data_IF_665890419204
#
_entry.id   IF_665890419204
#
_cell.length_a   1.000
_cell.length_b   1.000
_cell.length_c   1.000
_cell.angle_alpha   90.00
_cell.angle_beta   90.00
_cell.angle_gamma   90.00
#
_symmetry.space_group_name_H-M   'P 1'
#
loop_
_entity.id
_entity.type
_entity.pdbx_description
1 polymer ?
#
# COMPACT_ATOMS: atom_id res chain seq x y z
N UNK A 1 -25.45 28.52 -57.76
CA UNK A 1 -24.30 29.71 -58.70
C UNK A 1 -23.82 30.10 -57.32
N UNK A 2 -22.69 29.83 -57.58
CA UNK A 2 -21.30 30.88 -57.41
C UNK A 2 -21.41 31.46 -55.87
N UNK A 3 -20.68 31.53 -55.07
CA UNK A 3 -19.04 32.33 -55.12
C UNK A 3 -17.72 31.84 -54.81
N UNK A 4 -16.66 31.41 -55.12
CA UNK A 4 -15.76 31.13 -54.47
C UNK A 4 -15.24 32.28 -54.35
N UNK A 5 -14.46 33.15 -52.72
CA UNK A 5 -13.44 34.06 -52.70
C UNK A 5 -12.28 33.09 -52.02
N UNK A 6 -11.50 32.76 -53.08
CA UNK A 6 -9.92 32.96 -52.53
C UNK A 6 -9.18 34.36 -51.97
N UNK A 7 -8.51 33.99 -50.94
CA UNK A 7 -7.83 35.41 -50.45
C UNK A 7 -5.93 34.57 -50.20
N UNK A 8 -5.28 35.08 -50.82
CA UNK A 8 -3.30 34.58 -51.47
C UNK A 8 -2.96 35.08 -50.24
N UNK A 9 -1.82 34.71 -49.73
CA UNK A 9 -0.15 35.07 -49.63
C UNK A 9 -0.57 36.53 -49.15
N UNK A 10 0.49 37.02 -48.41
CA UNK A 10 1.73 38.05 -48.51
C UNK A 10 2.62 37.17 -47.36
N UNK A 11 3.71 36.96 -47.65
CA UNK A 11 4.98 36.78 -46.60
C UNK A 11 5.30 38.00 -46.72
N UNK A 12 5.67 38.41 -45.47
CA UNK A 12 7.07 39.31 -45.14
C UNK A 12 8.04 39.24 -44.26
N UNK A 13 9.22 38.89 -44.98
CA UNK A 13 10.70 38.70 -44.34
C UNK A 13 10.74 39.88 -43.37
N UNK A 14 11.17 40.33 -42.40
CA UNK A 14 11.91 41.54 -42.02
C UNK A 14 13.35 40.57 -40.79
N UNK A 15 14.37 40.84 -41.68
CA UNK A 15 15.73 40.35 -41.50
C UNK A 15 15.83 41.63 -40.27
N UNK A 16 15.56 41.70 -38.96
CA UNK A 16 16.61 42.74 -38.47
C UNK A 16 18.09 41.97 -37.25
N UNK A 17 19.29 42.10 -37.79
CA UNK A 17 20.02 42.04 -36.89
C UNK A 17 20.18 42.90 -36.11
N UNK A 18 20.21 42.35 -34.62
CA UNK A 18 20.72 42.79 -33.34
C UNK A 18 22.03 42.00 -33.03
N UNK A 19 23.01 42.68 -33.15
CA UNK A 19 24.25 42.37 -32.29
C UNK A 19 24.30 43.10 -31.04
N UNK A 20 23.72 42.15 -30.20
CA UNK A 20 24.06 42.58 -28.61
C UNK A 20 24.71 41.82 -27.80
N UNK A 21 26.02 41.83 -27.46
CA UNK A 21 26.90 41.77 -26.58
C UNK A 21 26.33 41.95 -25.19
N UNK A 22 26.15 40.43 -24.02
CA UNK A 22 26.75 40.27 -22.98
C UNK A 22 25.47 39.84 -22.11
N UNK A 23 25.46 39.31 -21.15
CA UNK A 23 25.45 38.60 -20.13
C UNK A 23 24.88 37.14 -19.53
N UNK A 24 25.69 36.76 -19.63
CA UNK A 24 25.54 35.40 -19.22
C UNK A 24 24.20 35.13 -18.07
N UNK A 25 23.03 35.03 -18.34
CA UNK A 25 22.38 34.57 -17.16
C UNK A 25 22.31 33.24 -17.09
N UNK A 26 22.41 32.67 -15.86
CA UNK A 26 22.90 31.58 -15.45
C UNK A 26 21.12 31.22 -15.61
N UNK A 27 20.60 30.30 -16.50
CA UNK A 27 19.37 29.91 -16.26
C UNK A 27 19.49 28.91 -15.39
N UNK A 28 18.63 28.98 -14.29
CA UNK A 28 18.28 27.94 -13.13
C UNK A 28 16.82 27.35 -14.19
N UNK A 29 17.41 26.50 -14.31
CA UNK A 29 16.43 25.28 -14.83
C UNK A 29 15.92 25.03 -13.54
N UNK A 30 14.95 25.02 -13.35
CA UNK A 30 14.12 24.70 -12.35
C UNK A 30 13.76 22.72 -12.61
N UNK A 31 15.00 22.17 -11.99
CA UNK A 31 14.70 20.59 -12.38
C UNK A 31 12.92 20.33 -12.09
N UNK A 32 12.39 20.34 -13.02
CA UNK A 32 11.12 19.21 -12.78
C UNK A 32 11.29 18.00 -11.84
N UNK A 33 10.01 18.83 -10.49
CA UNK A 33 10.14 18.03 -9.16
C UNK A 33 9.50 16.55 -9.88
N UNK A 34 10.32 15.31 -10.08
CA UNK A 34 9.70 13.91 -10.32
C UNK A 34 8.30 13.56 -9.41
N UNK A 35 7.26 13.27 -9.83
CA UNK A 35 6.17 12.37 -9.24
C UNK A 35 6.61 10.94 -9.29
N UNK A 36 5.64 10.17 -7.78
CA UNK A 36 6.35 9.00 -7.55
C UNK A 36 4.66 8.68 -7.24
N UNK A 37 3.93 7.62 -7.60
CA UNK A 37 2.56 7.18 -7.51
C UNK A 37 2.51 5.89 -6.72
N UNK A 38 1.81 6.04 -5.79
CA UNK A 38 2.08 5.06 -4.17
C UNK A 38 1.25 4.64 -4.20
N UNK A 39 0.74 3.38 -4.35
CA UNK A 39 -0.83 2.45 -4.47
C UNK A 39 -1.19 1.99 -3.09
N UNK A 40 -2.00 2.25 -2.93
CA UNK A 40 -2.84 1.92 -1.04
C UNK A 40 -4.24 1.65 -1.00
N UNK A 41 -4.04 0.56 -0.29
CA UNK A 41 -5.98 0.82 0.31
C UNK A 41 -6.34 1.28 1.39
N UNK A 42 -7.07 1.38 2.02
CA UNK A 42 -7.49 2.36 3.67
C UNK A 42 -7.52 1.25 4.53
N UNK A 43 -6.49 0.99 5.50
CA UNK A 43 -5.89 0.26 6.52
C UNK A 43 -5.42 1.10 7.46
N UNK A 44 -6.03 1.46 8.46
CA UNK A 44 -4.84 1.86 9.48
C UNK A 44 -4.48 0.71 10.20
N UNK A 45 -3.34 1.17 11.07
CA UNK A 45 -3.31 2.38 10.99
C UNK A 45 -1.76 2.19 10.11
N UNK A 46 -1.72 2.13 8.21
CA UNK A 46 -0.80 2.03 7.42
C UNK A 46 -1.21 3.11 6.85
N UNK A 47 -2.18 3.30 6.40
CA UNK A 47 -2.75 4.47 5.53
C UNK A 47 -4.13 4.51 5.49
N UNK A 48 -4.51 5.74 6.08
CA UNK A 48 -6.29 6.10 6.29
C UNK A 48 -6.42 7.17 6.34
N UNK A 49 -7.81 7.83 6.75
CA UNK A 49 -8.35 9.17 6.94
C UNK A 49 -8.23 8.94 8.16
N UNK A 50 -8.14 10.09 8.81
CA UNK A 50 -8.74 10.89 10.64
C UNK A 50 -10.12 10.72 10.18
N UNK A 51 -10.94 10.93 11.08
CA UNK A 51 -12.21 11.20 10.81
C UNK A 51 -12.60 12.71 10.91
N UNK A 52 -13.09 13.28 9.91
CA UNK A 52 -13.18 14.74 10.07
C UNK A 52 -12.01 15.50 8.64
N UNK A 53 -11.20 14.25 8.66
CA UNK A 53 -9.78 15.12 7.74
C UNK A 53 -10.42 14.28 6.44
N UNK A 54 -9.68 15.18 5.08
CA UNK A 54 -9.42 14.69 3.73
C UNK A 54 -7.81 14.49 3.87
N UNK A 55 -6.99 14.48 4.95
CA UNK A 55 -5.67 14.27 4.86
C UNK A 55 -5.68 12.66 4.86
N UNK A 56 -4.44 12.27 3.88
CA UNK A 56 -4.14 10.30 4.35
C UNK A 56 -2.99 10.48 5.24
N UNK A 57 -3.19 9.72 6.39
CA UNK A 57 -2.08 9.42 7.43
C UNK A 57 -1.88 8.07 7.84
N UNK A 58 -0.72 7.85 8.32
CA UNK A 58 -0.51 6.60 8.75
C UNK A 58 0.61 6.23 8.74
N UNK A 59 1.27 4.99 9.68
CA UNK A 59 2.81 4.74 9.11
C UNK A 59 3.82 4.11 8.01
N UNK A 60 2.35 3.73 7.00
CA UNK A 60 3.05 3.68 5.41
C UNK A 60 2.94 4.85 5.06
N UNK A 61 1.85 5.83 5.00
CA UNK A 61 1.74 7.18 4.08
C UNK A 61 3.22 7.81 4.67
N UNK A 62 3.56 8.39 6.02
CA UNK A 62 4.39 8.97 6.47
C UNK A 62 5.63 8.56 6.35
N UNK A 63 5.66 7.21 6.29
CA UNK A 63 7.19 6.54 6.08
C UNK A 63 7.63 6.88 4.45
N UNK A 64 6.17 6.52 3.37
CA UNK A 64 6.66 7.03 2.24
C UNK A 64 6.52 8.25 1.72
N UNK A 65 6.00 9.26 2.23
CA UNK A 65 6.88 10.67 2.26
C UNK A 65 8.16 11.37 2.35
N UNK A 66 8.27 10.49 3.77
CA UNK A 66 9.85 10.48 4.75
C UNK A 66 10.74 10.21 3.30
N UNK A 67 10.43 8.87 2.45
CA UNK A 67 11.38 8.63 2.04
C UNK A 67 11.71 8.61 0.62
N UNK A 68 10.38 9.17 -0.23
CA UNK A 68 10.19 10.14 -1.72
C UNK A 68 10.78 11.03 -1.40
N UNK A 69 10.66 12.30 -0.18
CA UNK A 69 10.83 13.50 -0.34
C UNK A 69 12.54 13.63 0.07
N UNK A 70 12.74 12.78 0.50
CA UNK A 70 14.61 13.14 0.74
C UNK A 70 14.91 12.71 -0.62
N UNK A 71 14.27 11.87 -1.39
CA UNK A 71 14.88 11.63 -2.59
C UNK A 71 14.91 12.59 -3.87
N UNK A 72 13.81 13.51 -3.60
CA UNK A 72 13.49 14.62 -3.92
C UNK A 72 12.33 14.27 -5.24
N UNK A 73 11.30 13.09 -4.33
CA UNK A 73 10.47 12.93 -5.29
C UNK A 73 9.07 14.07 -4.87
N UNK A 74 7.87 14.12 -5.44
CA UNK A 74 6.15 14.68 -4.99
C UNK A 74 5.96 13.14 -5.01
N UNK A 75 5.16 12.94 -3.75
CA UNK A 75 4.58 11.77 -3.30
C UNK A 75 2.97 11.83 -4.18
N UNK A 76 2.39 11.10 -4.88
CA UNK A 76 1.29 10.99 -5.13
C UNK A 76 0.50 9.73 -4.75
N UNK A 77 -0.19 9.61 -3.55
CA UNK A 77 -1.14 8.35 -3.41
C UNK A 77 -2.46 8.22 -3.89
N UNK A 78 -2.40 6.82 -4.79
CA UNK A 78 -3.63 6.06 -5.56
C UNK A 78 -4.11 5.23 -4.42
N UNK A 79 -5.51 5.32 -4.23
CA UNK A 79 -6.66 3.93 -4.08
C UNK A 79 -6.37 3.57 -5.08
N UNK A 80 -6.41 2.35 -4.88
CA UNK A 80 -6.42 0.48 -5.53
C UNK A 80 -7.25 -0.18 -5.40
N UNK A 81 -7.29 -1.27 -6.40
CA UNK A 81 -7.66 -2.69 -6.00
C UNK A 81 -6.81 -3.25 -5.33
N UNK A 82 -6.67 -3.70 -4.47
CA UNK A 82 -5.84 -4.57 -4.25
C UNK A 82 -5.24 -6.11 -5.21
N UNK A 83 -6.56 -6.57 -5.36
CA UNK A 83 -6.37 -7.73 -6.75
C UNK A 83 -5.95 -6.99 -7.85
N UNK A 84 -5.83 -5.62 -8.22
CA UNK A 84 -5.00 -5.21 -9.11
C UNK A 84 -3.61 -5.13 -9.14
N UNK A 85 -3.19 -4.85 -8.34
CA UNK A 85 -1.86 -4.19 -7.47
C UNK A 85 -0.90 -4.75 -8.61
N UNK A 86 -0.57 -5.94 -9.19
CA UNK A 86 0.60 -6.59 -10.13
C UNK A 86 0.04 -5.74 -11.61
N UNK A 87 -1.47 -5.43 -11.96
CA UNK A 87 -1.56 -4.78 -13.09
C UNK A 87 -1.47 -3.56 -13.12
N UNK A 88 -1.52 -2.84 -12.15
CA UNK A 88 -1.02 -1.33 -11.99
C UNK A 88 0.11 -1.02 -11.81
N UNK A 89 1.41 -2.00 -10.92
CA UNK A 89 2.87 -2.14 -11.31
C UNK A 89 2.98 -1.95 -12.41
N UNK A 90 2.36 -3.27 -13.18
CA UNK A 90 2.99 -3.40 -14.70
C UNK A 90 2.60 -2.74 -15.48
N UNK A 91 1.29 -1.83 -15.30
CA UNK A 91 1.10 -0.66 -16.84
C UNK A 91 2.02 0.65 -16.15
N UNK A 92 2.36 0.75 -15.41
CA UNK A 92 2.85 2.17 -14.73
C UNK A 92 1.95 2.85 -14.36
N UNK A 93 0.62 2.43 -13.53
CA UNK A 93 -0.41 2.86 -13.65
C UNK A 93 0.00 3.79 -12.16
N UNK A 94 0.61 3.01 -11.16
CA UNK A 94 1.86 3.12 -9.99
C UNK A 94 3.08 2.68 -9.87
N UNK A 95 3.83 3.49 -9.18
CA UNK A 95 5.27 3.10 -9.34
C UNK A 95 5.31 2.20 -8.35
N UNK A 96 4.93 2.39 -7.07
CA UNK A 96 4.94 1.06 -5.60
C UNK A 96 3.61 0.82 -5.11
N UNK A 97 3.57 -0.35 -4.49
CA UNK A 97 2.50 -0.60 -3.73
C UNK A 97 3.12 -0.95 -2.15
N UNK A 98 2.73 0.70 -1.28
CA UNK A 98 3.04 0.27 -0.12
C UNK A 98 1.90 0.40 0.87
N UNK A 99 1.35 -0.52 1.23
CA UNK A 99 0.08 -0.89 1.82
C UNK A 99 0.49 -2.09 2.82
N UNK A 100 1.17 -2.34 3.45
CA UNK A 100 1.30 -3.60 4.48
C UNK A 100 1.60 -5.03 3.50
N UNK A 101 2.31 -4.82 2.58
CA UNK A 101 2.23 -6.06 1.26
C UNK A 101 3.16 -6.94 1.77
N UNK A 102 2.34 -8.50 2.48
CA UNK A 102 3.24 -9.44 2.77
C UNK A 102 4.14 -10.37 1.35
N UNK A 103 5.78 -10.15 1.75
CA UNK A 103 6.37 -10.30 0.98
C UNK A 103 6.70 -11.47 0.84
N UNK A 104 6.84 -12.60 1.98
CA UNK A 104 6.73 -13.92 2.05
C UNK A 104 5.95 -15.02 1.97
N UNK A 105 4.97 -14.83 1.29
CA UNK A 105 3.91 -15.87 0.54
C UNK A 105 3.75 -16.00 -0.77
N UNK A 106 3.14 -16.62 -1.39
CA UNK A 106 2.63 -17.30 -2.54
C UNK A 106 0.90 -16.74 -2.57
N UNK A 107 0.54 -16.09 -4.05
CA UNK A 107 -0.72 -15.91 -4.43
C UNK A 107 -1.62 -17.23 -4.56
N UNK A 108 -2.40 -17.58 -3.89
CA UNK A 108 -3.28 -18.54 -3.81
C UNK A 108 -3.76 -19.15 -5.12
N UNK A 109 -4.02 -18.21 -5.65
CA UNK A 109 -4.36 -18.51 -7.11
C UNK A 109 -3.76 -18.95 -8.19
N UNK A 110 -2.41 -18.70 -8.34
CA UNK A 110 -1.24 -19.63 -8.74
C UNK A 110 -0.27 -20.17 -8.54
N UNK A 111 -0.02 -20.31 -6.85
CA UNK A 111 0.85 -21.03 -6.17
C UNK A 111 2.37 -19.87 -6.63
N UNK A 112 2.56 -19.09 -7.52
CA UNK A 112 3.38 -18.08 -7.66
C UNK A 112 3.90 -17.36 -6.48
N UNK A 113 5.26 -17.78 -5.89
CA UNK A 113 5.52 -16.66 -4.51
C UNK A 113 5.64 -15.25 -5.05
N UNK A 114 5.04 -14.20 -4.20
CA UNK A 114 4.89 -12.92 -4.79
C UNK A 114 6.36 -12.02 -4.86
N UNK A 115 7.51 -12.48 -4.44
CA UNK A 115 8.53 -12.03 -5.19
C UNK A 115 9.00 -12.44 -6.16
N UNK A 116 8.44 -13.39 -6.56
CA UNK A 116 8.79 -14.06 -7.87
C UNK A 116 8.07 -12.83 -9.22
N UNK A 117 7.09 -12.20 -8.71
CA UNK A 117 5.97 -11.12 -9.51
C UNK A 117 6.67 -10.19 -9.25
N UNK A 118 7.20 -9.68 -8.06
CA UNK A 118 7.56 -7.77 -7.97
C UNK A 118 8.78 -8.11 -7.45
N UNK A 119 9.55 -7.18 -7.46
CA UNK A 119 10.62 -6.63 -6.45
C UNK A 119 10.14 -5.79 -5.30
N UNK A 120 10.78 -6.72 -4.30
CA UNK A 120 10.44 -6.37 -2.67
C UNK A 120 11.60 -5.60 -2.27
N UNK A 121 11.45 -4.43 -1.72
CA UNK A 121 12.19 -3.23 -0.41
C UNK A 121 12.79 -4.46 0.29
N UNK A 122 13.43 -4.27 1.72
CA UNK A 122 13.64 -4.73 2.62
C UNK A 122 12.37 -4.58 3.62
N UNK A 123 11.96 -5.83 4.21
CA UNK A 123 11.23 -5.99 5.13
C UNK A 123 11.31 -4.77 6.48
N UNK A 124 10.24 -3.89 6.32
CA UNK A 124 10.17 -3.30 7.33
C UNK A 124 9.11 -3.94 8.46
N UNK A 125 8.52 -4.66 8.24
CA UNK A 125 7.36 -4.75 9.58
C UNK A 125 7.17 -5.79 9.68
N UNK A 126 6.90 -6.70 11.11
CA UNK A 126 6.39 -8.50 11.14
C UNK A 126 4.75 -7.83 11.20
N UNK A 127 3.88 -8.76 10.46
CA UNK A 127 2.28 -9.02 10.47
C UNK A 127 2.21 -10.41 10.85
N UNK A 128 0.99 -10.82 10.95
CA UNK A 128 0.23 -11.76 10.82
C UNK A 128 -1.25 -11.81 10.56
N UNK A 129 -1.44 -12.56 9.57
CA UNK A 129 -3.49 -13.21 9.60
C UNK A 129 -3.69 -13.32 10.91
N UNK A 130 -5.11 -13.35 11.22
CA UNK A 130 -5.78 -13.02 12.32
C UNK A 130 -7.43 -13.23 11.98
N UNK A 131 -7.73 -14.44 12.99
CA UNK A 131 -9.09 -14.28 12.69
C UNK A 131 -10.25 -13.70 13.60
N UNK A 132 -11.09 -12.75 13.59
CA UNK A 132 -12.05 -11.47 13.87
C UNK A 132 -13.41 -12.59 13.76
N UNK A 133 -14.07 -12.71 14.60
CA UNK A 133 -15.31 -12.98 15.05
C UNK A 133 -16.19 -11.46 16.01
N UNK A 134 -17.60 -11.91 15.99
CA UNK A 134 -18.50 -11.53 17.07
C UNK A 134 -17.47 -11.92 17.92
N UNK A 135 -17.54 -10.65 19.47
CA UNK A 135 -17.77 -11.17 20.69
C UNK A 135 -18.21 -12.21 21.61
N UNK A 136 -19.28 -12.41 21.26
CA UNK A 136 -20.48 -13.75 21.45
C UNK A 136 -20.36 -14.77 20.88
N UNK A 137 -19.23 -15.09 19.65
CA UNK A 137 -18.85 -16.04 18.54
C UNK A 137 -18.39 -17.47 19.74
N UNK A 138 -18.72 -18.43 19.32
CA UNK A 138 -17.81 -19.84 20.10
C UNK A 138 -16.66 -20.08 19.30
N UNK A 139 -16.14 -19.46 17.88
CA UNK A 139 -15.04 -19.66 17.49
C UNK A 139 -13.97 -19.27 18.34
N UNK A 140 -13.38 -20.12 18.82
CA UNK A 140 -12.43 -20.94 19.00
C UNK A 140 -11.00 -21.36 18.95
N UNK A 141 -11.08 -22.18 17.64
CA UNK A 141 -10.05 -22.98 17.30
C UNK A 141 -10.29 -23.09 15.72
N UNK A 142 -9.37 -23.47 14.58
CA UNK A 142 -9.23 -23.63 13.44
C UNK A 142 -10.34 -24.45 13.02
N UNK A 143 -11.29 -25.76 14.07
CA UNK A 143 -11.41 -26.74 13.93
C UNK A 143 -13.25 -26.14 13.89
N UNK A 144 -13.54 -24.93 14.43
CA UNK A 144 -14.82 -24.50 14.22
C UNK A 144 -15.01 -23.51 13.49
N UNK A 145 -13.56 -23.19 12.29
CA UNK A 145 -14.20 -22.24 10.89
C UNK A 145 -14.90 -23.47 9.78
N UNK A 146 -14.77 -24.63 10.46
CA UNK A 146 -15.53 -25.59 8.85
C UNK A 146 -16.86 -25.25 9.15
N UNK A 147 -17.00 -25.65 7.83
CA UNK A 147 -18.55 -24.76 7.15
C UNK A 147 -19.23 -23.89 7.63
N UNK A 148 -18.25 -22.46 8.34
CA UNK A 148 -18.45 -20.97 7.88
C UNK A 148 -18.47 -20.60 7.00
N UNK A 149 -18.55 -19.06 7.07
CA UNK A 149 -18.61 -18.50 6.10
C UNK A 149 -17.68 -17.18 6.10
N UNK A 150 -16.28 -17.37 6.05
CA UNK A 150 -15.78 -16.03 6.31
C UNK A 150 -15.29 -14.99 5.26
N UNK A 151 -14.99 -14.34 5.49
CA UNK A 151 -14.57 -12.66 4.33
C UNK A 151 -13.36 -12.31 4.87
N UNK A 152 -12.21 -11.94 3.59
CA UNK A 152 -11.14 -11.78 3.27
C UNK A 152 -10.97 -10.70 2.18
N UNK A 153 -10.45 -9.81 1.95
CA UNK A 153 -9.85 -9.31 0.94
C UNK A 153 -9.68 -9.65 -0.44
N UNK A 154 -9.88 -9.55 -1.45
CA UNK A 154 -9.26 -10.42 -2.36
C UNK A 154 -8.40 -10.12 -3.23
N UNK A 155 -7.07 -11.12 -3.32
CA UNK A 155 -5.89 -11.29 -3.37
C UNK A 155 -4.49 -10.80 -2.21
N UNK A 156 -5.42 -11.27 -0.96
CA UNK A 156 -4.19 -10.45 0.10
C UNK A 156 -3.86 -12.39 0.35
N UNK A 157 -2.97 -12.03 1.79
CA UNK A 157 -2.58 -12.50 2.66
C UNK A 157 -3.64 -13.82 3.06
N UNK A 158 -4.68 -12.93 3.85
CA UNK A 158 -5.82 -13.13 4.35
C UNK A 158 -6.50 -13.65 4.00
N UNK A 159 -6.76 -13.64 2.47
CA UNK A 159 -7.72 -14.27 1.64
C UNK A 159 -7.24 -16.31 1.72
N UNK A 160 -5.45 -16.13 1.64
CA UNK A 160 -5.24 -17.01 0.86
C UNK A 160 -5.04 -18.17 2.33
N UNK A 161 -4.69 -17.41 3.38
CA UNK A 161 -5.15 -17.81 4.96
C UNK A 161 -6.44 -18.59 5.23
N UNK A 162 -7.18 -17.83 4.89
CA UNK A 162 -8.76 -18.49 5.04
C UNK A 162 -8.77 -19.59 4.31
N UNK A 163 -8.33 -19.78 3.04
CA UNK A 163 -8.80 -20.73 1.98
C UNK A 163 -8.07 -21.92 2.39
N UNK A 164 -6.82 -21.99 3.41
CA UNK A 164 -5.98 -23.01 3.72
C UNK A 164 -6.83 -23.67 5.34
N UNK A 165 -8.26 -23.30 5.80
CA UNK A 165 -8.75 -24.48 6.29
C UNK A 165 -9.61 -24.86 5.91
N UNK A 166 -9.90 -26.11 6.48
CA UNK A 166 -10.67 -26.85 5.74
C UNK A 166 -12.11 -26.68 6.03
N UNK A 167 -12.96 -27.02 4.69
CA UNK A 167 -14.90 -26.78 4.59
C UNK A 167 -14.71 -25.28 5.15
N UNK A 168 -13.70 -24.48 4.85
CA UNK A 168 -14.79 -22.73 4.70
C UNK A 168 -14.81 -22.71 3.29
N UNK A 169 -15.83 -21.30 3.27
CA UNK A 169 -16.42 -20.52 2.27
C UNK A 169 -15.69 -19.45 2.69
N UNK A 170 -14.95 -18.87 1.65
CA UNK A 170 -13.93 -17.42 2.06
C UNK A 170 -15.23 -16.21 1.25
N UNK A 171 -15.35 -15.64 1.25
CA UNK A 171 -15.87 -14.37 0.53
C UNK A 171 -14.59 -13.19 0.10
N UNK A 172 -15.00 -13.00 -0.71
CA UNK A 172 -14.04 -12.22 -1.07
C UNK A 172 -14.54 -10.34 -0.98
N UNK A 173 -13.43 -9.95 -0.44
CA UNK A 173 -13.92 -8.10 -0.33
C UNK A 173 -12.96 -7.04 -0.99
N UNK A 174 -13.46 -6.49 -1.26
CA UNK A 174 -12.81 -5.20 -1.75
C UNK A 174 -11.72 -4.28 -1.14
N UNK A 175 -11.99 -4.46 0.01
CA UNK A 175 -11.15 -3.82 1.18
C UNK A 175 -11.08 -4.81 2.61
N UNK A 176 -10.10 -4.80 3.01
CA UNK A 176 -10.42 -5.76 4.66
C UNK A 176 -11.27 -4.83 5.72
N UNK A 177 -11.64 -3.36 5.63
CA UNK A 177 -12.73 -3.01 6.28
C UNK A 177 -13.94 -3.55 6.01
N UNK A 178 -13.91 -3.64 5.09
CA UNK A 178 -15.60 -4.28 4.46
C UNK A 178 -15.34 -5.85 5.13
N UNK A 179 -14.39 -6.57 4.93
CA UNK A 179 -14.70 -7.34 5.84
C UNK A 179 -15.10 -7.63 7.35
N UNK A 180 -14.90 -6.86 7.89
CA UNK A 180 -15.33 -6.18 9.42
C UNK A 180 -16.61 -5.97 9.25
N UNK A 181 -17.33 -5.21 7.92
CA UNK A 181 -18.76 -4.91 7.89
C UNK A 181 -19.48 -5.99 7.86
N UNK A 182 -19.01 -7.33 7.18
CA UNK A 182 -19.37 -8.22 6.69
C UNK A 182 -19.99 -8.95 8.17
N UNK A 183 -18.79 -9.17 9.27
CA UNK A 183 -18.79 -9.82 10.43
C UNK A 183 -19.92 -8.93 11.14
N UNK A 184 -19.23 -7.78 11.26
CA UNK A 184 -20.54 -7.06 12.20
C UNK A 184 -22.10 -7.00 12.33
N UNK A 185 -22.01 -7.15 10.21
CA UNK A 185 -23.77 -7.73 9.88
C UNK A 185 -24.07 -8.98 10.09
N UNK A 186 -23.10 -9.59 10.36
CA UNK A 186 -23.77 -11.04 10.71
C UNK A 186 -23.41 -11.77 9.26
N UNK A 187 -23.42 -11.16 8.18
CA UNK A 187 -23.34 -12.25 6.63
C UNK A 187 -22.04 -12.73 6.72
N UNK A 188 -20.67 -12.66 7.42
CA UNK A 188 -19.99 -13.36 7.12
C UNK A 188 -19.72 -14.06 9.06
N UNK A 189 -19.39 -15.20 9.31
CA UNK A 189 -19.33 -15.79 10.60
C UNK A 189 -17.54 -15.20 11.51
N UNK A 190 -16.96 -15.02 10.17
CA UNK A 190 -15.62 -14.51 10.51
C UNK A 190 -14.99 -13.60 10.02
N UNK A 191 -14.26 -12.82 9.79
CA UNK A 191 -12.98 -12.32 9.09
C UNK A 191 -11.26 -12.49 9.09
N UNK A 192 -10.73 -12.60 8.13
CA UNK A 192 -9.38 -13.09 8.03
C UNK A 192 -8.91 -11.47 7.73
N UNK A 193 -8.00 -10.81 8.65
CA UNK A 193 -7.47 -9.85 8.74
C UNK A 193 -5.56 -9.53 8.70
N UNK A 194 -4.87 -8.50 8.43
CA UNK A 194 -3.97 -8.78 9.06
C UNK A 194 -4.27 -7.41 10.67
N UNK A 195 -3.03 -8.55 11.48
CA UNK A 195 -3.21 -8.08 12.93
C UNK A 195 -2.97 -6.75 13.21
N UNK A 196 -2.50 -5.80 12.03
CA UNK A 196 -2.20 -4.34 12.65
C UNK A 196 -3.87 -3.63 12.61
N UNK A 197 -4.51 -3.81 11.11
CA UNK A 197 -5.65 -3.87 11.21
C UNK A 197 -6.61 -4.08 11.71
N UNK A 198 -6.31 -5.47 12.39
CA UNK A 198 -7.58 -6.01 13.30
C UNK A 198 -7.54 -5.70 14.91
N UNK A 199 -6.42 -5.30 15.14
CA UNK A 199 -5.63 -4.27 16.32
C UNK A 199 -6.24 -3.12 16.61
N UNK A 200 -6.73 -2.25 15.53
CA UNK A 200 -7.15 -0.69 15.25
C UNK A 200 -8.55 -0.78 15.16
N UNK A 201 -9.41 -1.81 14.79
CA UNK A 201 -10.34 -1.03 14.86
C UNK A 201 -11.48 -1.92 15.98
N UNK A 202 -11.13 -3.79 16.28
CA UNK A 202 -11.91 -4.68 17.07
C UNK A 202 -11.84 -4.01 18.46
N UNK A 203 -13.09 -3.96 19.22
CA UNK A 203 -13.27 -3.72 20.50
C UNK A 203 -13.21 -2.12 20.91
N UNK A 204 -13.56 -1.26 19.77
CA UNK A 204 -13.62 0.33 19.64
C UNK A 204 -14.70 -0.08 18.31
N UNK A 205 -15.35 1.61 18.26
CA UNK A 205 -16.13 2.44 17.96
C UNK A 205 -17.10 1.61 17.04
N UNK A 206 -17.96 1.94 16.29
CA UNK A 206 -18.69 0.91 15.21
C UNK A 206 -18.44 -0.73 15.39
N UNK A 207 -17.06 -0.91 15.99
CA UNK A 207 -16.24 -2.59 16.00
C UNK A 207 -16.58 -3.07 17.38
N UNK A 208 -16.97 -2.13 18.34
CA UNK A 208 -16.99 -2.38 19.58
C UNK A 208 -17.29 -4.06 20.11
N UNK A 209 -18.32 -4.76 19.39
CA UNK A 209 -18.79 -6.17 19.48
C UNK A 209 -18.09 -7.45 18.97
N UNK A 210 -16.91 -6.83 17.77
CA UNK A 210 -15.55 -7.12 17.19
C UNK A 210 -14.55 -8.34 17.98
N UNK A 211 -13.60 -9.04 18.35
CA UNK A 211 -12.54 -9.39 18.82
C UNK A 211 -11.70 -10.28 17.64
N UNK A 212 -10.65 -10.55 18.05
CA UNK A 212 -9.24 -11.40 17.38
C UNK A 212 -9.72 -12.46 18.06
N UNK A 213 -9.42 -13.77 17.39
CA UNK A 213 -9.40 -15.14 18.28
C UNK A 213 -8.18 -14.92 18.82
N UNK A 214 -7.66 -15.30 20.10
CA UNK A 214 -7.28 -15.86 21.15
C UNK A 214 -5.74 -17.16 20.55
N UNK A 215 -4.93 -17.02 20.02
CA UNK A 215 -4.03 -18.33 19.54
C UNK A 215 -3.99 -18.69 18.41
N UNK A 216 -5.27 -18.00 17.25
CA UNK A 216 -5.57 -18.66 16.18
C UNK A 216 -5.24 -17.64 15.12
N UNK A 217 -3.46 -17.57 14.73
CA UNK A 217 -3.50 -16.46 13.79
C UNK A 217 -2.36 -17.50 12.48
N UNK A 218 -2.10 -16.47 11.68
CA UNK A 218 -0.39 -17.11 10.77
C UNK A 218 0.30 -17.64 11.21
N UNK A 219 1.18 -18.20 10.82
CA UNK A 219 3.14 -17.63 10.87
C UNK A 219 3.24 -16.18 10.73
N UNK A 220 4.22 -16.01 11.47
CA UNK A 220 4.91 -14.41 11.06
C UNK A 220 5.24 -14.11 9.58
N UNK A 221 4.31 -13.00 9.32
CA UNK A 221 4.68 -12.24 7.83
C UNK A 221 5.34 -11.09 7.84
N UNK A 222 6.01 -10.65 6.69
CA UNK A 222 6.97 -9.67 6.82
C UNK A 222 5.91 -8.29 5.38
N UNK A 223 6.05 -7.54 5.85
CA UNK A 223 5.83 -6.41 4.99
C UNK A 223 6.78 -5.34 4.31
N UNK A 224 6.74 -5.79 2.92
CA UNK A 224 8.23 -4.90 2.18
C UNK A 224 7.13 -3.93 1.34
N UNK A 225 7.90 -3.47 0.52
CA UNK A 225 7.25 -2.10 -1.04
C UNK A 225 7.26 -2.68 -2.26
N UNK A 226 6.53 -3.13 -2.28
CA UNK A 226 6.26 -3.93 -4.03
C UNK A 226 7.00 -2.97 -5.28
N UNK A 227 7.56 -3.22 -6.17
CA UNK A 227 7.98 -2.32 -7.10
C UNK A 227 8.14 -3.51 -8.66
N UNK A 228 7.71 -2.74 -9.62
CA UNK A 228 7.79 -3.68 -11.17
C UNK A 228 9.02 -4.14 -11.05
N UNK A 229 9.29 -5.25 -11.50
CA UNK A 229 11.00 -5.94 -11.72
C UNK A 229 11.62 -5.19 -12.45
N UNK A 230 12.64 -5.23 -12.01
CA UNK A 230 13.79 -4.62 -12.47
C UNK A 230 13.49 -2.88 -12.48
N UNK A 231 12.43 -2.43 -11.19
CA UNK A 231 12.47 -1.41 -10.79
C UNK A 231 13.80 -0.88 -10.17
N UNK A 232 14.33 0.64 -10.91
CA UNK A 232 16.02 1.34 -10.07
C UNK A 232 15.41 1.72 -8.39
N UNK A 233 13.69 1.71 -8.67
CA UNK A 233 13.69 2.62 -7.23
C UNK A 233 13.73 1.45 -5.91
N UNK A 234 13.53 0.13 -6.53
CA UNK A 234 14.02 -0.83 -5.07
C UNK A 234 15.19 -0.92 -4.21
N UNK A 235 16.50 -0.21 -5.15
CA UNK A 235 17.85 -0.15 -4.32
C UNK A 235 18.00 1.29 -3.86
N UNK A 236 17.01 2.36 -3.75
CA UNK A 236 16.93 3.41 -3.94
C UNK A 236 16.53 3.84 -2.31
N UNK A 237 15.31 3.00 -2.52
CA UNK A 237 14.24 3.42 -1.08
C UNK A 237 15.07 2.14 -0.21
N UNK A 238 15.76 1.12 -0.35
CA UNK A 238 16.41 0.79 0.62
C UNK A 238 17.75 1.44 0.86
N UNK A 239 18.58 1.93 0.23
CA UNK A 239 19.10 3.30 0.67
C UNK A 239 18.86 4.08 1.84
N UNK A 240 17.57 4.57 1.42
CA UNK A 240 16.95 5.62 2.43
C UNK A 240 16.37 5.22 3.55
N UNK A 241 15.88 4.09 3.36
CA UNK A 241 15.22 3.31 4.52
C UNK A 241 16.25 3.16 5.44
N UNK A 242 17.56 2.78 5.19
CA UNK A 242 18.77 2.34 6.03
C UNK A 242 18.81 3.98 6.92
N UNK A 243 19.05 5.21 5.85
CA UNK A 243 19.20 6.30 6.37
C UNK A 243 17.98 6.51 7.71
N UNK A 244 16.88 6.26 7.17
CA UNK A 244 15.58 7.09 8.38
C UNK A 244 15.55 5.73 9.42
N UNK A 245 16.19 4.60 9.19
CA UNK A 245 16.59 3.67 10.95
C UNK A 245 17.37 4.15 11.21
N UNK A 246 18.64 4.92 10.76
CA UNK A 246 19.70 5.28 11.44
C UNK A 246 19.65 6.45 12.36
N UNK A 247 18.69 7.56 11.58
CA UNK A 247 18.47 8.92 12.42
C UNK A 247 17.40 8.61 13.32
N UNK A 248 16.35 7.64 13.32
CA UNK A 248 15.67 7.22 13.92
C UNK A 248 14.31 7.67 13.86
N UNK A 249 13.93 8.07 12.36
CA UNK A 249 12.66 8.43 12.34
C UNK A 249 11.67 7.23 11.75
N UNK A 250 11.88 6.07 11.30
CA UNK A 250 11.12 5.12 11.27
C UNK A 250 11.06 4.27 12.57
N UNK A 251 11.67 4.92 13.46
CA UNK A 251 11.08 4.43 14.97
C UNK A 251 10.05 5.78 15.92
N UNK A 252 10.11 6.75 15.40
CA UNK A 252 9.41 7.61 15.72
C UNK A 252 7.90 7.58 15.22
N UNK A 253 8.38 7.15 13.89
CA UNK A 253 7.01 6.91 12.93
C UNK A 253 6.12 5.47 13.53
N UNK A 254 6.92 4.88 13.97
CA UNK A 254 6.67 3.85 14.37
C UNK A 254 5.61 3.91 16.25
N UNK A 255 6.36 4.79 17.02
CA UNK A 255 5.85 5.16 18.11
C UNK A 255 4.69 5.82 18.25
N UNK A 256 4.57 6.59 17.04
CA UNK A 256 3.33 7.75 16.14
C UNK A 256 1.86 6.88 16.35
N UNK A 257 2.29 6.01 15.66
CA UNK A 257 0.97 4.73 15.04
C UNK A 257 0.92 3.84 15.63
N UNK A 258 1.75 2.98 16.77
CA UNK A 258 1.37 2.13 17.99
C UNK A 258 1.86 0.76 17.44
N UNK A 259 3.06 0.84 16.47
CA UNK A 259 3.09 -0.55 16.00
C UNK A 259 4.51 -0.88 16.03
N UNK A 260 5.43 -0.07 17.05
CA UNK A 260 6.83 -0.10 17.52
C UNK A 260 7.01 -1.61 17.94
N UNK A 261 6.14 -2.17 17.97
CA UNK A 261 6.79 -3.69 18.37
C UNK A 261 7.03 -4.76 17.37
N UNK A 262 6.43 -3.97 16.00
CA UNK A 262 6.35 -4.75 14.89
C UNK A 262 7.07 -4.50 13.70
N UNK A 263 7.61 -2.83 13.92
CA UNK A 263 8.78 -1.79 12.67
C UNK A 263 10.10 -2.59 13.22
N UNK A 264 10.37 -3.03 12.07
CA UNK A 264 11.81 -3.06 11.65
C UNK A 264 12.12 -1.89 11.64
N UNK A 265 13.47 -1.61 12.28
CA UNK A 265 14.05 -0.91 12.44
C UNK A 265 16.09 -0.91 12.15
N UNK A 266 16.24 -2.14 12.38
CA UNK A 266 17.50 -2.73 11.63
C UNK A 266 17.43 -3.80 10.83
N UNK A 267 18.21 -2.81 9.26
CA UNK A 267 18.12 -3.63 7.91
C UNK A 267 19.54 -4.52 7.48
N UNK A 268 20.63 -4.70 8.71
CA UNK A 268 21.91 -4.97 8.88
C UNK A 268 21.49 -6.73 8.21
N UNK A 269 20.76 -7.30 8.43
CA UNK A 269 20.32 -8.67 7.99
C UNK A 269 19.80 -9.32 6.81
N UNK A 270 19.38 -7.90 5.76
CA UNK A 270 18.57 -8.21 5.03
C UNK A 270 19.82 -7.02 3.48
N UNK A 271 21.01 -7.39 4.06
CA UNK A 271 21.82 -6.88 3.06
C UNK A 271 22.41 -8.06 1.61
#
# INVERSE_FOLDING_TARGET
MKKIIAIALTALLLLSCFAGCGQAGTAGGEEETKTVVVGYTNYAPMNYYEEGSDKLVGFDTELAEAVFENMGYKVMFQLIDWNQKYTDLNSGAIDCVWNGFTCNTADKEDGILRSEKVDFSYNYMENRQVIVVKSDSEIAAAEDLNGKMGAAESGSAGETYGKSFEGTNIKGCNYQTDCLMEVNAGSADFAVLDAQLAKSYCGKGDYADLKIVDGLSSDVEFYAIGFKKGSELTAKVNAELEKLAADGTIAALAEKYDVANTAITDFSDQK
#
